data_IF_823091885277
#
_entry.id   IF_823091885277
#
_cell.length_a   1.000
_cell.length_b   1.000
_cell.length_c   1.000
_cell.angle_alpha   90.00
_cell.angle_beta   90.00
_cell.angle_gamma   90.00
#
_symmetry.space_group_name_H-M   'P 1'
#
loop_
_entity.id
_entity.type
_entity.pdbx_description
1 polymer ?
#
# COMPACT_ATOMS: atom_id res chain seq x y z
N UNK A 1 -44.90 57.64 -15.97
CA UNK A 1 -43.86 58.20 -16.76
C UNK A 1 -42.89 59.40 -15.61
N UNK A 2 -41.76 58.63 -15.64
CA UNK A 2 -40.59 59.78 -15.30
C UNK A 2 -40.90 60.52 -13.93
N UNK A 3 -40.27 60.30 -13.11
CA UNK A 3 -38.44 60.72 -13.07
C UNK A 3 -38.61 62.39 -12.36
N UNK A 4 -38.27 63.03 -11.33
CA UNK A 4 -36.55 62.70 -10.38
C UNK A 4 -36.25 63.87 -9.98
N UNK A 5 -36.11 64.13 -8.47
CA UNK A 5 -34.90 64.85 -8.33
C UNK A 5 -33.65 64.14 -7.49
N UNK A 6 -32.97 64.80 -7.98
CA UNK A 6 -31.09 63.88 -7.62
C UNK A 6 -30.86 65.23 -6.90
N UNK A 7 -29.88 64.63 -5.56
CA UNK A 7 -29.03 65.41 -4.62
C UNK A 7 -27.62 64.48 -4.46
N UNK A 8 -26.70 65.21 -4.99
CA UNK A 8 -25.47 64.77 -4.88
C UNK A 8 -24.60 64.25 -4.05
N UNK A 9 -24.02 63.59 -3.19
CA UNK A 9 -22.92 63.74 -2.75
C UNK A 9 -21.94 62.81 -3.02
N UNK A 10 -20.80 63.61 -2.83
CA UNK A 10 -19.10 63.51 -3.18
C UNK A 10 -18.39 61.81 -2.84
N UNK A 11 -17.74 61.64 -3.43
CA UNK A 11 -16.72 60.39 -3.81
C UNK A 11 -15.77 60.33 -2.86
N UNK A 12 -14.90 59.23 -2.06
CA UNK A 12 -14.00 59.24 -1.43
C UNK A 12 -13.63 57.76 -2.53
N UNK A 13 -12.61 57.62 -2.63
CA UNK A 13 -11.99 56.23 -2.98
C UNK A 13 -11.25 55.94 -1.80
N UNK A 14 -11.40 54.58 -1.63
CA UNK A 14 -10.60 53.68 -1.21
C UNK A 14 -10.22 52.49 -2.00
N UNK A 15 -8.86 52.27 -2.51
CA UNK A 15 -8.63 51.19 -3.76
C UNK A 15 -8.00 50.02 -2.29
N UNK A 16 -8.75 49.53 -2.12
CA UNK A 16 -8.39 48.08 -1.65
C UNK A 16 -8.05 47.39 -2.56
N UNK A 17 -6.67 47.02 -2.15
CA UNK A 17 -5.79 46.30 -3.01
C UNK A 17 -6.32 44.90 -2.53
N UNK A 18 -6.85 44.23 -2.78
CA UNK A 18 -6.52 42.33 -2.57
C UNK A 18 -5.54 42.07 -2.86
N UNK A 19 -4.56 41.64 -1.94
CA UNK A 19 -4.09 40.70 -1.65
C UNK A 19 -4.45 39.35 -2.11
N UNK A 20 -4.61 38.63 -2.88
CA UNK A 20 -4.89 37.51 -2.93
C UNK A 20 -3.78 36.58 -2.48
N UNK A 21 -3.40 36.47 -1.28
CA UNK A 21 -3.30 35.56 -0.54
C UNK A 21 -3.19 34.15 -1.10
N UNK A 22 -2.07 33.78 -1.78
CA UNK A 22 -2.06 31.73 -1.80
C UNK A 22 -2.79 31.14 -1.31
N UNK A 23 -4.16 30.88 -1.09
CA UNK A 23 -4.50 30.05 -0.62
C UNK A 23 -4.06 28.53 -0.54
N UNK A 24 -3.63 27.35 -0.08
CA UNK A 24 -2.93 26.45 -0.10
C UNK A 24 -4.23 25.78 -1.27
N UNK A 25 -3.79 24.74 -2.01
CA UNK A 25 -4.71 24.24 -3.02
C UNK A 25 -5.72 23.46 -2.20
N UNK A 26 -7.31 23.59 -2.27
CA UNK A 26 -8.03 22.66 -1.74
C UNK A 26 -7.61 21.14 -2.28
N UNK A 27 -7.23 20.00 -1.00
CA UNK A 27 -7.46 18.99 -1.20
C UNK A 27 -8.86 18.56 -1.68
N UNK A 28 -7.90 17.62 -3.20
CA UNK A 28 -9.02 17.10 -4.52
C UNK A 28 -10.10 16.36 -3.75
N UNK A 29 -11.37 16.62 -4.36
CA UNK A 29 -12.46 15.99 -4.42
C UNK A 29 -12.39 14.30 -4.10
N UNK A 30 -13.32 13.11 -3.58
CA UNK A 30 -13.25 11.95 -4.48
C UNK A 30 -13.25 11.94 -5.41
N UNK A 31 -12.68 11.22 -6.54
CA UNK A 31 -12.81 11.34 -7.76
C UNK A 31 -11.92 11.63 -8.33
N UNK A 32 -10.94 12.17 -7.84
CA UNK A 32 -9.42 12.52 -8.35
C UNK A 32 -8.15 11.57 -7.16
N UNK A 33 -7.41 11.45 -8.34
CA UNK A 33 -6.12 10.44 -7.38
C UNK A 33 -6.56 9.67 -6.94
N UNK A 34 -6.98 8.19 -7.20
CA UNK A 34 -6.38 6.95 -6.84
C UNK A 34 -6.50 6.99 -4.87
N UNK A 35 -7.30 7.80 -4.59
CA UNK A 35 -7.47 8.66 -2.91
C UNK A 35 -7.55 7.36 -1.84
N UNK A 36 -8.20 6.45 -2.70
CA UNK A 36 -8.60 4.65 -1.90
C UNK A 36 -7.50 4.16 -1.88
N UNK A 37 -5.99 4.54 -2.93
CA UNK A 37 -4.65 3.98 -2.23
C UNK A 37 -3.88 4.26 -1.61
N UNK A 38 -4.30 5.53 -0.95
CA UNK A 38 -4.01 6.43 -0.10
C UNK A 38 -5.12 7.18 1.00
N UNK A 39 -5.63 6.03 1.63
CA UNK A 39 -6.58 6.35 2.71
C UNK A 39 -6.13 7.38 3.41
N UNK A 40 -6.59 8.59 3.95
CA UNK A 40 -6.47 9.53 4.85
C UNK A 40 -7.55 9.20 5.99
N UNK A 41 -6.67 8.94 7.58
CA UNK A 41 -7.35 8.95 8.68
C UNK A 41 -6.92 9.39 9.57
N UNK A 42 -7.52 9.81 10.88
CA UNK A 42 -6.19 10.10 12.22
C UNK A 42 -5.34 8.80 12.56
N UNK A 43 -4.14 8.73 12.75
CA UNK A 43 -3.54 7.55 13.69
C UNK A 43 -3.97 7.20 14.62
N UNK A 44 -4.88 6.18 14.38
CA UNK A 44 -5.68 5.63 14.96
C UNK A 44 -4.86 4.17 15.51
N UNK A 45 -4.39 4.04 16.61
CA UNK A 45 -3.44 3.17 17.51
C UNK A 45 -4.40 1.95 17.38
N UNK A 46 -3.81 0.65 16.86
CA UNK A 46 -4.63 -0.57 17.49
C UNK A 46 -4.79 -0.88 18.37
N UNK A 47 -5.32 -1.28 19.23
CA UNK A 47 -5.23 -1.84 20.33
C UNK A 47 -4.11 -2.93 20.78
N UNK A 48 -3.66 -3.05 21.91
CA UNK A 48 -2.84 -3.69 22.07
C UNK A 48 -3.26 -5.13 21.93
N UNK A 49 -2.23 -6.32 22.18
CA UNK A 49 -2.69 -7.72 22.22
C UNK A 49 -4.00 -7.93 22.82
N UNK A 50 -5.02 -8.97 23.13
CA UNK A 50 -5.50 -8.86 24.35
C UNK A 50 -4.72 -10.25 25.40
N UNK A 51 -5.26 -9.64 26.41
CA UNK A 51 -4.46 -10.18 27.77
C UNK A 51 -4.46 -11.84 27.76
N UNK A 52 -3.58 -12.47 28.46
CA UNK A 52 -3.47 -13.58 28.40
C UNK A 52 -3.16 -14.72 27.47
N UNK A 53 -3.55 -15.97 27.45
CA UNK A 53 -2.87 -16.95 26.47
C UNK A 53 -3.47 -16.54 24.81
N UNK A 54 -2.57 -16.32 24.08
CA UNK A 54 -3.06 -15.83 22.38
C UNK A 54 -2.43 -17.28 21.68
N UNK A 55 -3.51 -17.77 20.56
CA UNK A 55 -2.99 -18.83 19.92
C UNK A 55 -4.14 -18.26 18.45
N UNK A 56 -3.49 -18.65 17.11
CA UNK A 56 -4.15 -19.30 15.86
C UNK A 56 -4.65 -20.53 15.09
N UNK A 57 -5.01 -20.42 14.42
CA UNK A 57 -5.32 -21.80 14.21
C UNK A 57 -4.36 -22.41 13.24
N UNK A 58 -4.10 -23.79 13.52
CA UNK A 58 -2.71 -24.14 12.85
C UNK A 58 -1.19 -24.09 13.54
N UNK A 59 -1.26 -23.23 14.41
CA UNK A 59 0.12 -23.00 15.27
C UNK A 59 0.21 -23.55 16.10
N UNK A 60 1.47 -23.77 16.15
CA UNK A 60 2.11 -25.13 17.11
C UNK A 60 2.51 -24.29 18.42
N UNK A 61 2.68 -23.22 18.43
CA UNK A 61 3.10 -21.67 19.77
C UNK A 61 1.77 -21.21 19.67
N UNK A 62 1.84 -20.54 21.67
CA UNK A 62 1.05 -20.20 22.10
C UNK A 62 1.90 -18.86 22.68
N UNK A 63 1.40 -17.68 22.45
CA UNK A 63 2.16 -16.51 23.14
C UNK A 63 1.11 -15.81 24.08
N UNK A 64 1.75 -15.36 25.42
CA UNK A 64 1.06 -14.32 26.11
C UNK A 64 0.99 -13.15 25.33
N UNK A 65 -0.33 -12.23 25.18
CA UNK A 65 -1.07 -10.79 24.80
C UNK A 65 0.34 -9.86 25.43
N UNK A 66 0.23 -10.24 26.75
CA UNK A 66 1.66 -9.04 27.98
C UNK A 66 3.20 -9.38 27.33
N UNK A 67 3.21 -10.84 26.42
CA UNK A 67 4.31 -10.78 25.89
C UNK A 67 4.73 -10.31 24.48
N UNK A 68 3.73 -10.17 24.08
CA UNK A 68 3.60 -9.52 22.55
C UNK A 68 3.65 -7.89 22.69
N UNK A 69 2.85 -7.70 23.83
CA UNK A 69 2.56 -6.02 23.87
C UNK A 69 3.93 -5.41 24.43
N UNK A 70 5.48 -6.25 24.61
CA UNK A 70 6.33 -5.95 25.40
C UNK A 70 7.35 -5.83 24.71
N UNK A 71 6.95 -6.00 23.45
CA UNK A 71 8.20 -6.08 22.06
C UNK A 71 9.00 -7.27 22.28
N UNK A 72 8.73 -8.53 22.23
CA UNK A 72 9.23 -9.38 21.48
C UNK A 72 9.72 -9.81 20.27
N UNK A 73 9.55 -8.68 19.26
CA UNK A 73 9.15 -8.77 18.07
C UNK A 73 7.76 -8.98 17.74
N UNK A 74 7.45 -9.25 16.33
CA UNK A 74 6.02 -9.55 15.70
C UNK A 74 6.06 -11.16 16.32
N UNK A 75 4.87 -11.77 16.55
CA UNK A 75 4.67 -13.02 16.98
C UNK A 75 5.50 -14.31 15.28
N UNK A 76 6.26 -15.09 16.15
CA UNK A 76 6.46 -16.20 14.77
C UNK A 76 4.65 -17.37 15.35
N UNK A 77 4.24 -17.35 14.53
CA UNK A 77 2.97 -18.11 14.89
C UNK A 77 3.87 -20.15 14.09
N UNK A 78 4.32 -19.50 13.16
CA UNK A 78 5.05 -20.88 12.36
C UNK A 78 5.99 -20.85 12.58
N UNK A 79 7.18 -20.95 13.53
CA UNK A 79 8.55 -20.93 13.17
C UNK A 79 8.90 -22.32 12.24
N UNK A 80 8.38 -23.43 12.70
CA UNK A 80 8.92 -24.24 11.36
C UNK A 80 8.37 -23.85 9.97
N UNK A 81 8.10 -23.15 9.63
CA UNK A 81 7.61 -22.70 8.76
C UNK A 81 8.46 -22.27 7.56
N UNK A 82 9.73 -21.50 8.01
CA UNK A 82 10.25 -20.90 7.50
C UNK A 82 11.94 -20.93 8.15
N UNK A 83 13.18 -20.73 7.62
CA UNK A 83 14.62 -20.94 7.96
C UNK A 83 14.75 -19.85 9.61
N UNK A 84 15.37 -20.38 10.20
CA UNK A 84 15.88 -19.04 11.02
C UNK A 84 15.87 -17.64 10.81
N UNK A 85 15.30 -16.96 11.14
CA UNK A 85 15.17 -15.76 10.70
C UNK A 85 16.67 -14.80 11.32
N UNK A 86 17.13 -13.70 10.21
CA UNK A 86 18.20 -13.43 10.69
C UNK A 86 17.95 -12.09 12.08
N UNK A 87 18.74 -11.79 13.25
CA UNK A 87 18.23 -10.90 13.96
C UNK A 87 17.62 -10.02 13.39
N UNK A 88 17.94 -9.12 12.56
CA UNK A 88 18.16 -7.80 12.03
C UNK A 88 16.14 -8.00 11.41
N UNK A 89 15.67 -9.26 11.33
CA UNK A 89 14.23 -9.54 10.67
C UNK A 89 13.59 -9.79 11.84
N UNK A 90 14.23 -10.57 12.70
CA UNK A 90 13.25 -10.91 13.58
C UNK A 90 13.19 -10.30 15.20
N UNK A 91 14.31 -9.18 15.55
CA UNK A 91 14.06 -7.92 16.27
C UNK A 91 14.72 -6.83 16.14
N UNK A 92 15.26 -6.60 15.17
CA UNK A 92 15.89 -5.77 14.82
C UNK A 92 17.59 -5.32 15.56
N UNK A 93 17.71 -3.92 15.57
CA UNK A 93 18.56 -3.48 16.64
C UNK A 93 18.19 -1.69 17.23
N UNK A 94 19.21 -1.18 18.00
CA UNK A 94 18.79 -0.05 18.07
C UNK A 94 19.09 0.49 16.95
N UNK A 95 18.02 1.99 16.71
CA UNK A 95 17.98 2.54 15.80
C UNK A 95 17.29 1.87 14.80
N UNK A 96 17.33 0.63 14.44
CA UNK A 96 16.30 -0.13 13.26
C UNK A 96 15.40 -0.70 13.94
N UNK A 97 14.10 -0.56 13.35
CA UNK A 97 12.80 -1.45 13.76
C UNK A 97 12.74 -3.16 13.14
N UNK A 98 12.72 -3.93 13.99
CA UNK A 98 12.72 -5.74 13.16
C UNK A 98 11.98 -5.65 11.21
N UNK A 99 12.58 -6.19 10.47
CA UNK A 99 12.18 -6.11 9.39
C UNK A 99 10.64 -7.01 9.17
N UNK A 100 10.40 -7.64 10.06
CA UNK A 100 9.26 -8.52 10.52
C UNK A 100 7.99 -7.81 11.01
N UNK A 101 8.12 -6.51 11.88
CA UNK A 101 6.84 -5.47 12.35
C UNK A 101 6.12 -5.24 10.91
N UNK A 102 6.35 -4.94 10.10
CA UNK A 102 5.70 -4.67 8.84
C UNK A 102 5.60 -5.07 8.03
N UNK A 103 6.66 -6.02 7.35
CA UNK A 103 6.40 -7.18 6.24
C UNK A 103 6.55 -8.37 6.64
N UNK A 104 6.22 -8.89 8.16
CA UNK A 104 6.14 -10.51 8.48
C UNK A 104 6.88 -11.05 8.29
N UNK A 105 6.94 -12.04 9.56
CA UNK A 105 8.50 -13.33 9.73
C UNK A 105 8.73 -13.74 8.28
N UNK A 106 6.89 -14.52 7.88
CA UNK A 106 7.19 -15.06 6.73
C UNK A 106 7.01 -14.43 5.65
N UNK A 107 7.21 -12.56 5.80
CA UNK A 107 7.42 -11.59 4.15
C UNK A 107 5.90 -11.56 3.82
N UNK A 108 5.01 -12.23 4.01
CA UNK A 108 3.58 -11.92 4.05
C UNK A 108 3.10 -10.14 3.67
N UNK A 109 3.88 -9.47 4.33
CA UNK A 109 2.96 -8.26 4.46
C UNK A 109 2.10 -7.74 5.63
N UNK A 110 1.58 -6.62 5.68
CA UNK A 110 0.28 -6.20 6.62
C UNK A 110 -0.60 -4.80 5.34
N UNK A 111 -1.44 -4.76 5.53
CA UNK A 111 -2.50 -3.84 4.98
C UNK A 111 -1.75 -2.87 5.07
N UNK A 112 -1.36 -1.85 3.94
CA UNK A 112 0.08 -1.07 3.28
C UNK A 112 1.14 -1.17 3.23
N UNK A 113 1.35 -2.41 3.68
CA UNK A 113 2.78 -3.06 3.69
C UNK A 113 3.03 -3.78 2.31
N UNK A 114 4.08 -3.78 1.53
CA UNK A 114 3.97 -4.57 0.72
C UNK A 114 4.83 -6.48 1.27
N UNK A 115 4.12 -7.53 0.71
CA UNK A 115 5.04 -8.54 0.39
C UNK A 115 6.72 -8.60 0.20
N UNK A 116 7.41 -9.34 0.89
CA UNK A 116 8.87 -9.22 0.39
C UNK A 116 8.94 -10.56 0.05
N UNK A 117 8.23 -12.30 0.25
CA UNK A 117 8.33 -13.65 0.15
C UNK A 117 8.30 -13.41 -1.49
N UNK A 118 8.72 -14.25 -1.84
CA UNK A 118 8.84 -14.37 -3.78
C UNK A 118 9.33 -13.76 -4.48
N UNK A 119 9.95 -12.47 -4.01
CA UNK A 119 10.66 -11.31 -4.75
C UNK A 119 12.66 -11.64 -4.71
N UNK A 120 13.11 -11.32 -5.50
CA UNK A 120 14.62 -11.99 -5.51
C UNK A 120 15.42 -10.94 -4.98
N UNK A 121 16.52 -11.72 -4.25
CA UNK A 121 17.02 -10.76 -2.98
C UNK A 121 18.26 -9.07 -3.81
N UNK A 122 18.31 -9.48 -5.14
CA UNK A 122 18.93 -8.30 -5.93
C UNK A 122 17.81 -7.64 -5.86
N UNK A 123 16.65 -7.99 -6.04
CA UNK A 123 15.44 -6.65 -6.22
C UNK A 123 15.16 -5.96 -4.54
N UNK A 124 15.06 -6.94 -3.80
CA UNK A 124 15.04 -6.33 -2.21
C UNK A 124 15.96 -5.32 -2.23
N UNK A 125 17.82 -5.47 -2.28
CA UNK A 125 18.53 -4.56 -1.86
C UNK A 125 18.39 -3.83 -2.93
N UNK A 126 18.33 -3.44 -3.93
CA UNK A 126 18.04 -2.56 -4.75
C UNK A 126 16.78 -1.74 -4.80
N UNK A 127 15.88 -1.95 -4.19
CA UNK A 127 14.52 -1.47 -3.98
C UNK A 127 14.88 -0.50 -2.41
N UNK A 128 15.19 -0.85 -1.84
CA UNK A 128 16.22 -0.51 -0.49
C UNK A 128 17.11 0.39 -0.93
N UNK A 129 18.20 0.08 -1.50
CA UNK A 129 19.32 1.40 -1.67
C UNK A 129 18.11 2.69 -2.37
N UNK A 130 17.31 2.77 -3.52
CA UNK A 130 16.62 3.69 -3.76
C UNK A 130 15.36 4.19 -3.14
N UNK A 131 15.30 3.36 -2.14
CA UNK A 131 14.53 4.05 -1.06
C UNK A 131 15.63 5.36 -0.02
N UNK A 132 16.51 4.49 0.32
CA UNK A 132 18.04 5.18 1.31
C UNK A 132 18.55 6.44 0.12
N UNK A 133 18.54 6.33 -1.19
CA UNK A 133 19.18 7.47 -2.19
C UNK A 133 18.29 8.45 -2.47
N UNK A 134 17.00 8.42 -2.13
CA UNK A 134 15.48 8.98 -2.20
C UNK A 134 14.97 9.46 -3.50
N UNK A 135 15.28 7.90 -4.56
CA UNK A 135 14.98 7.88 -5.96
C UNK A 135 13.76 7.10 -6.02
N UNK A 136 12.69 6.56 -4.70
CA UNK A 136 12.12 6.33 -4.39
C UNK A 136 11.60 6.64 -3.15
N UNK A 137 10.34 7.35 -3.66
CA UNK A 137 9.54 8.14 -2.21
C UNK A 137 8.11 8.15 -2.99
N UNK A 138 6.87 8.61 -2.38
CA UNK A 138 5.76 8.41 -3.00
C UNK A 138 5.22 9.93 -3.36
N UNK A 139 4.20 9.60 -4.11
CA UNK A 139 3.61 10.82 -4.62
C UNK A 139 2.78 11.37 -3.64
N UNK A 140 2.58 10.50 -2.76
CA UNK A 140 1.86 11.61 -1.51
C UNK A 140 2.73 12.13 -0.48
N UNK A 141 3.00 13.31 -0.28
CA UNK A 141 3.69 13.56 0.66
C UNK A 141 3.32 13.16 2.36
N UNK A 142 4.28 12.86 2.72
CA UNK A 142 4.24 12.47 4.40
C UNK A 142 3.72 11.07 4.11
N UNK A 143 3.62 9.74 2.79
CA UNK A 143 2.58 8.71 3.30
C UNK A 143 3.51 8.02 4.34
N UNK A 144 3.29 7.21 5.53
CA UNK A 144 3.71 7.04 6.51
C UNK A 144 4.45 5.68 6.50
N UNK A 145 3.62 4.92 5.50
CA UNK A 145 4.59 3.90 6.05
C UNK A 145 6.19 3.70 4.61
N UNK A 146 5.66 4.66 3.60
CA UNK A 146 6.81 5.00 2.86
C UNK A 146 7.97 5.73 3.80
N UNK A 147 7.63 6.51 4.75
CA UNK A 147 8.44 7.35 5.47
C UNK A 147 9.55 6.72 6.59
N UNK A 148 8.27 5.51 7.12
CA UNK A 148 8.92 4.15 8.16
C UNK A 148 9.75 3.33 7.13
N UNK A 149 10.04 3.44 6.18
CA UNK A 149 10.82 2.20 4.97
C UNK A 149 11.86 3.25 4.51
N UNK A 150 11.81 4.08 4.15
CA UNK A 150 12.73 5.39 4.00
C UNK A 150 13.80 5.80 5.52
N UNK A 151 13.21 5.53 6.20
CA UNK A 151 14.14 6.16 7.86
C UNK A 151 15.01 4.49 7.99
N UNK A 152 14.43 3.32 7.72
CA UNK A 152 14.91 2.14 8.04
C UNK A 152 16.15 2.30 6.74
N UNK A 153 15.79 2.26 5.66
CA UNK A 153 17.14 2.43 4.63
C UNK A 153 17.84 3.29 5.21
N UNK A 154 17.64 4.28 5.44
CA UNK A 154 18.34 5.41 6.20
C UNK A 154 20.16 4.64 6.88
N UNK A 155 19.26 3.10 7.82
CA UNK A 155 20.19 3.40 9.02
C UNK A 155 20.68 1.52 8.89
N UNK A 156 20.13 1.08 7.98
CA UNK A 156 20.32 -0.59 7.98
C UNK A 156 21.65 -0.61 7.52
N UNK A 157 22.40 -1.32 7.62
CA UNK A 157 23.58 -1.72 7.30
C UNK A 157 23.51 -2.23 5.72
N UNK A 158 24.79 -2.95 4.76
CA UNK A 158 24.93 -3.57 4.12
C UNK A 158 24.41 -4.94 3.87
N UNK A 159 25.44 -5.51 5.27
CA UNK A 159 25.55 -6.76 5.51
C UNK A 159 24.13 -6.95 6.30
N UNK A 160 23.33 -6.49 6.89
CA UNK A 160 22.08 -6.44 7.56
C UNK A 160 20.82 -6.67 6.26
N UNK A 161 21.09 -6.08 5.32
CA UNK A 161 20.48 -5.87 4.50
C UNK A 161 20.31 -6.54 3.62
N UNK A 162 21.89 -7.26 3.43
CA UNK A 162 22.25 -8.79 2.37
C UNK A 162 21.62 -9.81 3.14
N UNK A 163 21.45 -10.12 4.63
CA UNK A 163 21.16 -11.21 5.30
C UNK A 163 19.13 -11.03 5.09
N UNK A 164 18.98 -9.94 5.58
CA UNK A 164 17.15 -9.99 5.37
C UNK A 164 16.96 -10.02 3.61
N UNK A 165 17.49 -9.90 2.88
CA UNK A 165 17.06 -10.07 1.48
C UNK A 165 17.50 -11.40 0.84
N UNK A 166 18.28 -11.99 1.48
CA UNK A 166 18.87 -13.43 1.14
C UNK A 166 17.12 -13.91 1.64
N UNK A 167 17.37 -14.21 3.34
CA UNK A 167 16.13 -14.83 3.91
C UNK A 167 14.96 -14.56 3.71
N UNK A 168 14.49 -13.27 3.00
CA UNK A 168 13.37 -13.13 2.53
C UNK A 168 13.01 -13.61 0.50
N UNK A 169 13.98 -13.58 0.15
CA UNK A 169 14.21 -14.57 -1.35
C UNK A 169 14.08 -15.86 -1.59
N UNK A 170 14.53 -16.71 -0.07
CA UNK A 170 14.58 -17.76 -0.09
C UNK A 170 12.80 -18.12 0.46
N UNK A 171 12.01 -17.03 1.30
CA UNK A 171 10.53 -17.66 1.21
C UNK A 171 9.81 -18.36 0.36
N UNK A 172 8.88 -18.82 0.24
CA UNK A 172 7.90 -19.24 -1.11
C UNK A 172 6.64 -18.22 -0.57
N UNK A 173 5.81 -17.47 -1.68
CA UNK A 173 4.91 -16.56 -2.05
C UNK A 173 3.83 -17.36 -1.85
N UNK A 174 2.91 -16.94 -0.48
CA UNK A 174 1.53 -17.37 0.29
C UNK A 174 0.69 -16.64 -0.63
N UNK A 175 -0.40 -16.16 -1.49
CA UNK A 175 -0.97 -15.31 -1.51
C UNK A 175 -2.09 -15.13 -0.49
N UNK A 176 -2.34 -13.91 0.25
CA UNK A 176 -3.29 -13.79 1.15
C UNK A 176 -4.62 -12.80 0.45
N UNK A 177 -4.04 -12.37 -0.92
CA UNK A 177 -5.45 -11.71 -1.19
C UNK A 177 -6.46 -12.29 -1.58
N UNK A 178 -7.65 -12.02 -1.94
CA UNK A 178 -8.94 -11.92 -2.30
C UNK A 178 -9.36 -11.24 -3.01
N UNK A 179 -10.10 -11.01 -4.22
CA UNK A 179 -10.59 -9.85 -4.73
C UNK A 179 -12.31 -10.68 -5.10
N UNK A 180 -13.00 -9.26 -4.57
CA UNK A 180 -14.67 -9.87 -4.44
C UNK A 180 -15.36 -8.42 -5.45
N UNK A 181 -15.45 -8.66 -6.22
CA UNK A 181 -16.47 -7.37 -7.01
C UNK A 181 -17.95 -7.27 -6.51
N UNK A 182 -18.52 -5.94 -6.30
CA UNK A 182 -19.93 -5.80 -6.36
C UNK A 182 -19.85 -3.99 -6.37
N UNK A 183 -21.06 -3.53 -5.74
CA UNK A 183 -21.53 -2.21 -5.53
C UNK A 183 -20.89 -1.61 -4.06
N UNK A 184 -21.05 -2.39 -3.21
CA UNK A 184 -20.28 -2.46 -1.74
C UNK A 184 -19.43 -2.76 -1.01
N UNK A 185 -19.08 -2.40 -0.10
CA UNK A 185 -18.14 -3.07 0.82
C UNK A 185 -18.57 -2.93 1.87
N UNK A 186 -17.97 -3.63 2.63
CA UNK A 186 -17.56 -3.63 4.52
C UNK A 186 -17.68 -1.81 4.86
N UNK A 187 -18.51 -1.02 5.99
CA UNK A 187 -18.38 0.02 6.54
C UNK A 187 -16.69 0.12 6.99
N UNK A 188 -16.19 0.65 6.66
CA UNK A 188 -14.87 1.43 6.60
C UNK A 188 -14.25 2.24 6.95
N UNK A 189 -13.30 2.44 8.43
CA UNK A 189 -12.81 4.07 8.44
C UNK A 189 -11.13 4.08 7.87
N UNK A 190 -10.74 5.22 7.08
CA UNK A 190 -9.57 5.07 6.67
C UNK A 190 -8.59 5.36 8.10
N UNK A 191 -7.62 4.66 8.02
CA UNK A 191 -6.12 5.42 9.34
C UNK A 191 -4.95 5.88 8.14
N UNK A 192 -4.22 6.05 9.36
CA UNK A 192 -2.97 6.29 8.78
C UNK A 192 -2.31 5.55 8.05
N UNK A 193 -2.32 3.70 8.54
CA UNK A 193 -1.45 2.94 7.72
C UNK A 193 -2.61 2.19 6.80
N UNK A 194 -3.82 2.24 6.42
CA UNK A 194 -4.24 1.94 5.52
C UNK A 194 -6.03 1.74 6.27
N UNK A 195 -6.76 1.27 5.12
CA UNK A 195 -8.40 0.77 5.76
C UNK A 195 -8.43 0.23 7.12
N UNK A 196 -9.04 0.07 8.01
CA UNK A 196 -9.18 -0.03 9.44
C UNK A 196 -10.64 -0.67 8.82
N UNK A 197 -11.08 -1.98 9.82
CA UNK A 197 -12.67 -2.26 10.42
C UNK A 197 -12.46 -1.04 11.60
N UNK A 198 -12.77 0.25 11.78
CA UNK A 198 -13.29 0.67 12.79
C UNK A 198 -15.09 1.14 12.53
N UNK A 199 -15.65 0.47 11.97
CA UNK A 199 -16.74 0.34 11.50
C UNK A 199 -17.72 -0.96 12.18
N UNK A 200 -17.33 -1.83 12.26
CA UNK A 200 -17.98 -2.81 12.89
C UNK A 200 -20.00 -3.17 13.27
N UNK A 201 -20.32 -3.47 12.27
CA UNK A 201 -21.71 -3.65 12.20
C UNK A 201 -22.63 -2.33 11.45
N UNK A 202 -21.93 -1.32 11.40
CA UNK A 202 -22.22 -0.44 10.12
C UNK A 202 -22.77 -1.00 8.65
N UNK A 203 -23.81 -0.51 8.06
CA UNK A 203 -24.24 -1.05 6.89
C UNK A 203 -23.35 -1.13 5.85
N UNK A 204 -22.93 -1.93 4.64
CA UNK A 204 -21.82 -1.70 3.66
C UNK A 204 -22.27 -0.39 2.88
N UNK A 205 -20.53 0.28 2.63
CA UNK A 205 -20.95 1.69 1.85
C UNK A 205 -20.33 1.27 0.80
N UNK A 206 -20.83 1.97 -0.11
CA UNK A 206 -21.33 2.26 -1.43
C UNK A 206 -19.25 2.20 -1.90
N UNK A 207 -19.41 1.44 -3.13
CA UNK A 207 -17.60 1.83 -3.45
C UNK A 207 -17.08 3.32 -4.35
N UNK A 208 -18.58 3.18 -5.11
CA UNK A 208 -18.69 4.16 -6.25
C UNK A 208 -17.22 4.55 -7.33
N UNK A 209 -16.83 3.71 -7.38
CA UNK A 209 -15.91 3.41 -8.17
C UNK A 209 -14.44 3.34 -7.50
N UNK A 210 -14.41 3.10 -6.51
CA UNK A 210 -13.16 3.33 -5.81
C UNK A 210 -13.20 1.17 -5.45
N UNK A 211 -11.47 1.27 -4.58
CA UNK A 211 -11.63 0.20 -3.98
C UNK A 211 -11.24 -0.01 -2.52
N UNK A 212 -11.24 -0.78 -1.95
CA UNK A 212 -11.52 -0.69 -0.52
C UNK A 212 -10.56 -2.26 0.18
N UNK A 213 -9.71 -2.23 0.89
CA UNK A 213 -8.51 -3.29 0.47
C UNK A 213 -8.51 -3.41 2.15
N UNK A 214 -9.26 -4.94 2.70
CA UNK A 214 -9.10 -4.60 4.17
C UNK A 214 -9.29 -6.16 4.61
N UNK A 215 -9.11 -6.54 6.10
CA UNK A 215 -8.96 -7.48 6.78
C UNK A 215 -10.36 -8.55 6.49
N UNK A 216 -10.34 -9.29 6.05
CA UNK A 216 -11.60 -10.96 6.13
C UNK A 216 -11.88 -10.80 7.88
N UNK A 217 -10.72 -11.16 8.35
CA UNK A 217 -10.81 -11.48 10.12
C UNK A 217 -10.41 -10.33 10.54
N UNK A 218 -10.34 -9.26 11.30
CA UNK A 218 -9.99 -8.20 11.73
C UNK A 218 -9.44 -8.76 13.00
N UNK A 219 -9.63 -9.40 13.92
CA UNK A 219 -9.19 -9.91 15.32
C UNK A 219 -7.78 -10.78 15.16
N UNK A 220 -8.09 -11.96 13.79
CA UNK A 220 -6.75 -12.57 13.27
C UNK A 220 -5.66 -11.25 12.33
N UNK A 221 -6.03 -10.48 12.08
CA UNK A 221 -4.76 -9.44 11.65
C UNK A 221 -4.39 -8.36 12.21
N UNK A 222 -5.09 -8.52 13.44
CA UNK A 222 -4.25 -7.77 14.93
C UNK A 222 -3.43 -8.67 15.38
N UNK A 223 -3.52 -10.42 15.54
CA UNK A 223 -2.90 -11.13 15.68
C UNK A 223 -1.43 -11.26 15.13
N UNK A 224 -1.57 -10.63 14.14
CA UNK A 224 -0.42 -10.60 12.98
C UNK A 224 -0.37 -11.72 12.00
N UNK A 225 -1.58 -12.79 12.24
CA UNK A 225 -1.83 -13.88 12.05
C UNK A 225 -1.66 -13.92 10.07
N UNK A 226 -0.15 -14.65 9.81
CA UNK A 226 0.28 -14.51 8.23
C UNK A 226 -1.04 -15.32 7.42
N UNK A 227 -1.55 -15.92 8.12
CA UNK A 227 -2.73 -16.73 6.97
C UNK A 227 -4.13 -15.61 6.41
N UNK A 228 -4.11 -14.64 7.95
CA UNK A 228 -5.19 -13.62 7.27
C UNK A 228 -5.62 -13.02 6.04
N UNK A 229 -6.66 -13.69 5.33
CA UNK A 229 -7.51 -13.01 3.93
C UNK A 229 -7.27 -11.73 3.73
N UNK A 230 -6.83 -11.04 3.12
CA UNK A 230 -7.03 -9.57 2.78
C UNK A 230 -8.29 -9.59 1.55
N UNK A 231 -9.37 -9.15 1.86
CA UNK A 231 -10.08 -8.84 0.60
C UNK A 231 -10.25 -7.31 -0.15
N UNK A 232 -9.72 -7.52 -1.45
CA UNK A 232 -10.50 -6.52 -2.24
C UNK A 232 -11.34 -6.42 -2.79
N UNK A 233 -12.22 -5.35 -2.04
CA UNK A 233 -13.54 -5.21 -2.78
C UNK A 233 -13.45 -3.98 -3.91
N UNK A 234 -13.97 -4.65 -4.91
CA UNK A 234 -13.93 -3.99 -6.30
C UNK A 234 -15.08 -3.59 -6.72
N UNK A 235 -15.24 -2.35 -7.47
CA UNK A 235 -16.00 -2.32 -8.45
C UNK A 235 -16.26 -3.52 -9.73
N UNK A 236 -17.61 -3.80 -10.22
CA UNK A 236 -17.56 -5.14 -10.93
C UNK A 236 -17.33 -4.88 -12.48
N UNK A 237 -16.62 -5.87 -13.10
CA UNK A 237 -15.63 -5.60 -14.07
C UNK A 237 -14.69 -5.25 -14.13
N UNK A 238 -14.01 -4.76 -12.88
CA UNK A 238 -12.29 -4.08 -12.73
C UNK A 238 -11.49 -5.08 -13.14
N UNK A 239 -11.69 -6.28 -13.06
CA UNK A 239 -10.66 -7.66 -12.84
C UNK A 239 -10.57 -7.93 -14.42
N UNK A 240 -11.86 -7.97 -15.62
CA UNK A 240 -11.57 -7.98 -16.59
C UNK A 240 -11.47 -6.98 -17.59
N UNK A 241 -11.75 -5.18 -17.09
CA UNK A 241 -11.30 -4.42 -17.41
C UNK A 241 -9.54 -4.08 -17.20
N UNK A 242 -9.00 -4.88 -16.38
CA UNK A 242 -7.88 -5.09 -15.99
C UNK A 242 -6.94 -5.69 -16.73
N UNK A 243 -7.27 -7.16 -16.65
CA UNK A 243 -6.82 -8.06 -17.87
C UNK A 243 -7.09 -7.42 -19.43
N UNK A 244 -8.22 -7.08 -19.67
CA UNK A 244 -7.90 -6.81 -21.02
C UNK A 244 -6.95 -5.03 -21.43
N UNK A 245 -6.58 -4.55 -19.96
CA UNK A 245 -5.13 -3.58 -20.52
C UNK A 245 -3.91 -4.37 -20.30
N UNK A 246 -3.80 -5.36 -19.34
CA UNK A 246 -2.77 -6.05 -19.46
C UNK A 246 -2.36 -6.58 -20.39
N UNK A 247 -3.17 -7.22 -21.42
CA UNK A 247 -3.40 -7.70 -22.44
C UNK A 247 -2.52 -6.90 -23.65
N UNK A 248 -3.25 -6.06 -23.76
CA UNK A 248 -2.82 -4.87 -24.74
C UNK A 248 -2.03 -4.06 -24.48
N UNK A 249 -1.38 -3.59 -23.26
CA UNK A 249 -0.45 -2.76 -22.80
C UNK A 249 -1.10 -1.28 -22.13
N UNK A 250 -2.23 -1.46 -22.45
CA UNK A 250 -3.00 -0.10 -22.15
C UNK A 250 -2.98 1.32 -23.34
N UNK A 251 -2.66 2.31 -23.09
CA UNK A 251 -1.78 3.56 -23.86
C UNK A 251 -0.41 3.07 -24.17
N UNK A 252 0.31 2.09 -24.14
CA UNK A 252 1.36 2.04 -24.41
C UNK A 252 1.85 0.97 -25.64
N UNK A 253 0.60 0.05 -25.56
CA UNK A 253 0.51 -1.26 -26.89
C UNK A 253 1.10 -1.96 -26.69
N UNK A 254 1.97 -2.60 -25.64
CA UNK A 254 2.92 -3.61 -24.72
C UNK A 254 2.19 -4.61 -23.45
N UNK A 255 2.23 -5.25 -24.08
CA UNK A 255 1.76 -6.26 -23.23
C UNK A 255 2.50 -6.37 -21.57
N UNK A 256 1.49 -6.03 -20.57
CA UNK A 256 2.52 -6.03 -19.10
C UNK A 256 3.37 -7.86 -18.98
N UNK A 257 2.78 -8.71 -19.63
CA UNK A 257 3.52 -9.93 -19.78
C UNK A 257 4.73 -9.74 -20.22
N UNK A 258 4.95 -9.27 -20.85
CA UNK A 258 6.08 -9.44 -21.87
C UNK A 258 7.16 -9.25 -21.64
N UNK A 259 7.05 -8.04 -20.15
CA UNK A 259 8.06 -8.04 -19.45
C UNK A 259 8.36 -8.70 -17.90
N UNK A 260 6.43 -8.71 -17.48
CA UNK A 260 6.21 -9.70 -16.00
C UNK A 260 6.03 -10.96 -15.94
N UNK A 261 6.06 -11.31 -17.30
CA UNK A 261 5.90 -13.15 -17.32
C UNK A 261 4.76 -13.32 -17.53
N UNK A 262 4.37 -14.16 -18.09
CA UNK A 262 2.93 -15.03 -17.88
C UNK A 262 2.31 -15.25 -16.86
N UNK A 263 1.42 -15.00 -16.69
CA UNK A 263 -0.02 -14.44 -15.53
C UNK A 263 0.81 -13.64 -14.61
N UNK A 264 1.80 -12.58 -14.83
CA UNK A 264 2.37 -11.35 -14.19
C UNK A 264 3.32 -12.33 -12.78
N UNK A 265 3.51 -13.05 -13.14
CA UNK A 265 4.41 -14.15 -12.42
C UNK A 265 5.72 -13.79 -11.61
N UNK A 266 6.33 -12.64 -12.54
CA UNK A 266 7.97 -12.11 -12.93
C UNK A 266 8.38 -13.14 -13.86
N UNK A 267 9.95 -12.28 -13.81
CA UNK A 267 10.53 -12.71 -15.23
C UNK A 267 11.98 -12.08 -14.41
N UNK A 268 13.51 -12.37 -15.03
CA UNK A 268 14.80 -12.01 -14.82
C UNK A 268 15.14 -10.60 -14.61
N UNK A 269 13.63 -10.05 -15.61
CA UNK A 269 13.67 -8.40 -16.15
C UNK A 269 12.78 -7.35 -15.07
N UNK A 270 11.76 -8.35 -14.82
CA UNK A 270 10.54 -7.57 -14.05
C UNK A 270 9.85 -8.46 -12.79
N UNK A 271 10.00 -7.84 -11.59
CA UNK A 271 9.01 -8.26 -10.41
C UNK A 271 8.25 -8.68 -10.73
N UNK A 272 7.26 -9.96 -9.85
CA UNK A 272 6.71 -9.99 -9.58
C UNK A 272 5.12 -9.50 -8.94
N UNK A 273 3.91 -9.80 -10.01
CA UNK A 273 3.00 -8.82 -10.04
C UNK A 273 1.55 -9.67 -9.31
N UNK A 274 1.61 -11.03 -9.22
CA UNK A 274 0.36 -11.84 -9.30
C UNK A 274 0.01 -12.13 -8.18
N UNK A 275 -1.31 -11.66 -7.29
CA UNK A 275 -1.41 -11.68 -6.29
C UNK A 275 -1.18 -10.93 -4.97
N UNK A 276 -0.62 -10.11 -5.38
CA UNK A 276 -0.02 -8.59 -4.28
C UNK A 276 -1.42 -7.72 -3.95
N UNK A 277 -0.93 -6.96 -2.77
CA UNK A 277 -1.78 -6.23 -2.94
C UNK A 277 -2.09 -4.69 -3.92
N UNK A 278 -3.78 -4.97 -4.35
CA UNK A 278 -4.05 -3.88 -5.26
C UNK A 278 -3.54 -2.39 -4.84
N UNK A 279 -3.77 -2.15 -3.45
CA UNK A 279 -3.62 -0.64 -3.04
C UNK A 279 -2.11 -0.64 -2.80
N UNK A 280 -1.04 -1.71 -2.79
CA UNK A 280 0.10 -1.31 -2.96
C UNK A 280 1.02 -1.13 -4.51
N UNK A 281 0.31 -1.94 -5.97
CA UNK A 281 0.25 -1.89 -6.71
C UNK A 281 -0.12 -0.68 -7.47
N UNK A 282 -1.56 0.15 -6.96
CA UNK A 282 -1.86 0.98 -7.82
C UNK A 282 -1.27 2.07 -7.43
N UNK A 283 -0.35 2.42 -6.01
CA UNK A 283 0.50 3.32 -5.32
C UNK A 283 1.50 3.06 -6.38
N UNK A 284 2.06 1.80 -6.48
CA UNK A 284 3.44 1.98 -7.28
C UNK A 284 3.17 2.41 -8.76
N UNK A 285 2.51 2.18 -9.54
CA UNK A 285 1.97 2.99 -10.86
C UNK A 285 1.97 4.29 -10.59
N UNK A 286 1.23 5.02 -9.90
CA UNK A 286 1.38 6.35 -9.50
C UNK A 286 2.19 6.87 -9.16
N UNK A 287 3.24 6.57 -8.09
CA UNK A 287 4.61 7.03 -7.84
C UNK A 287 5.13 7.08 -9.08
N UNK A 288 5.21 5.72 -10.32
CA UNK A 288 6.22 5.67 -10.97
C UNK A 288 5.92 6.99 -12.37
N UNK A 289 4.32 7.09 -12.39
CA UNK A 289 3.83 7.89 -13.66
C UNK A 289 4.26 9.48 -13.45
N UNK A 290 4.12 9.58 -11.67
CA UNK A 290 4.50 11.27 -11.13
C UNK A 290 6.02 11.50 -10.98
N UNK A 291 6.28 9.99 -11.38
CA UNK A 291 8.31 10.06 -10.92
C UNK A 291 8.82 10.36 -9.66
N UNK A 292 7.88 10.18 -8.67
CA UNK A 292 7.82 9.99 -7.42
C UNK A 292 8.83 8.74 -6.90
N UNK A 293 8.41 7.38 -7.54
CA UNK A 293 9.12 6.35 -8.12
C UNK A 293 10.25 6.35 -9.14
N UNK A 294 11.48 6.83 -9.14
CA UNK A 294 12.21 6.67 -9.92
C UNK A 294 13.61 5.80 -10.14
N UNK A 295 14.36 5.64 -10.90
CA UNK A 295 15.90 4.41 -10.52
C UNK A 295 15.65 3.96 -11.75
N UNK A 296 16.67 2.79 -11.76
CA UNK A 296 16.86 1.78 -13.04
C UNK A 296 15.79 1.13 -12.71
N UNK A 297 15.13 0.24 -11.05
CA UNK A 297 14.40 -0.60 -11.45
C UNK A 297 13.01 -0.41 -11.80
N UNK A 298 12.78 0.97 -12.26
CA UNK A 298 11.39 1.49 -12.94
C UNK A 298 11.74 2.26 -13.55
N UNK A 299 12.93 1.98 -14.85
CA UNK A 299 12.81 3.06 -15.57
C UNK A 299 12.66 2.36 -16.89
N UNK A 300 12.18 1.30 -16.91
CA UNK A 300 11.50 0.56 -18.47
C UNK A 300 9.90 1.13 -17.90
N UNK A 301 9.35 1.28 -16.80
CA UNK A 301 8.07 1.27 -17.07
C UNK A 301 7.47 2.84 -16.80
N UNK A 302 8.31 3.76 -16.67
CA UNK A 302 8.08 5.10 -16.97
C UNK A 302 7.11 5.53 -18.32
N UNK A 303 7.02 4.34 -19.27
CA UNK A 303 6.55 4.29 -20.71
C UNK A 303 5.39 4.35 -20.06
N UNK A 304 4.91 2.69 -19.74
CA UNK A 304 3.61 1.64 -19.31
C UNK A 304 2.79 2.98 -18.54
N UNK A 305 3.44 3.47 -17.34
CA UNK A 305 2.78 4.30 -15.97
C UNK A 305 2.61 5.36 -16.99
N UNK A 306 2.99 6.22 -17.87
CA UNK A 306 2.80 7.31 -18.00
C UNK A 306 1.56 7.65 -18.93
N UNK A 307 1.11 6.64 -19.57
CA UNK A 307 0.13 6.19 -20.72
C UNK A 307 -1.65 6.13 -19.99
N UNK A 308 -1.48 5.58 -18.65
CA UNK A 308 -2.61 5.15 -17.71
C UNK A 308 -3.24 6.45 -16.94
N UNK A 309 -4.23 6.09 -17.52
CA UNK A 309 -5.07 7.16 -15.96
C UNK A 309 -5.63 6.42 -14.94
N UNK A 310 -6.64 6.79 -14.00
CA UNK A 310 -6.56 6.43 -12.80
C UNK A 310 -7.34 5.34 -12.52
N UNK A 311 -8.57 4.95 -13.56
CA UNK A 311 -9.51 3.81 -13.64
C UNK A 311 -8.47 2.98 -14.18
N UNK A 312 -7.56 3.18 -15.46
CA UNK A 312 -6.84 2.12 -15.91
C UNK A 312 -5.84 1.64 -14.66
N UNK A 313 -5.02 2.47 -13.96
CA UNK A 313 -4.53 1.98 -12.68
C UNK A 313 -5.11 1.44 -11.90
N UNK A 314 -6.58 1.43 -11.21
CA UNK A 314 -6.72 0.55 -10.42
C UNK A 314 -7.54 -0.77 -10.89
N UNK A 315 -7.98 -0.70 -12.33
CA UNK A 315 -8.16 -2.02 -12.58
C UNK A 315 -7.41 -3.01 -12.88
N UNK A 316 -6.09 -2.25 -13.27
CA UNK A 316 -4.93 -3.09 -13.85
C UNK A 316 -4.17 -3.55 -11.96
N UNK A 317 -4.64 -2.71 -11.03
CA UNK A 317 -4.01 -3.45 -9.54
C UNK A 317 -4.70 -4.19 -9.18
N UNK A 318 -6.06 -4.40 -9.19
CA UNK A 318 -7.42 -4.88 -9.23
C UNK A 318 -7.22 -6.57 -10.09
N UNK A 319 -6.75 -6.30 -11.10
CA UNK A 319 -6.31 -7.35 -11.96
C UNK A 319 -4.92 -8.88 -10.96
N UNK A 320 -4.40 -7.52 -11.42
CA UNK A 320 -3.03 -8.68 -11.12
C UNK A 320 -2.96 -8.77 -9.42
N UNK A 321 -3.99 -8.25 -8.46
CA UNK A 321 -4.20 -8.96 -6.95
C UNK A 321 -5.31 -9.98 -7.52
N UNK A 322 -6.24 -10.51 -8.12
CA UNK A 322 -6.59 -11.52 -8.42
C UNK A 322 -6.35 -12.57 -8.97
N UNK A 323 -4.99 -12.32 -9.70
CA UNK A 323 -4.03 -13.86 -9.78
C UNK A 323 -3.23 -14.46 -8.97
N UNK A 324 -3.32 -15.64 -9.22
CA UNK A 324 -2.82 -16.75 -8.32
C UNK A 324 -0.72 -16.36 -8.86
N UNK A 325 -0.03 -16.50 -7.85
CA UNK A 325 1.26 -16.26 -7.99
C UNK A 325 2.14 -17.83 -8.81
#
# INVERSE_FOLDING_TARGET
MRLGAVSSMMILGGALLCLAACQPKPESAPGALLGWAYPQGPKVNLPPYPSGPQHIPGSTVTYTGEALNKGAGPPDWFPDSHPPAPTIVAQGRKGVMACAECHQIGGGGSLGTPNLAGLSADYIIQQVREFRDGRRTSWRANWPTNQDMIKVAKTVTDDELAAAAAYYAALPYKPRVRVVEGETAPATKPNYYGWLDLAPGEPPQRLNGQVIEVAEDWPRMLLADPNAVIVVHAPIGATARGEALAASGGGNGQACAACHGQGLKGSPVAPPLAGRSAAYLARQLLDIKTGARSGPTVSQMQGPARGLDDEQIRDLAVYAASLRP
#
